data_IF_787187589360
#
_entry.id   IF_787187589360
#
_cell.length_a   1.000
_cell.length_b   1.000
_cell.length_c   1.000
_cell.angle_alpha   90.00
_cell.angle_beta   90.00
_cell.angle_gamma   90.00
#
_symmetry.space_group_name_H-M   'P 1'
#
loop_
_entity.id
_entity.type
_entity.pdbx_description
1 polymer ?
#
# COMPACT_ATOMS: atom_id res chain seq x y z
N UNK A 1 -6.33 4.09 29.16
CA UNK A 1 -4.84 4.45 28.77
C UNK A 1 -4.95 5.76 29.37
N UNK A 2 -3.45 6.25 29.66
CA UNK A 2 -3.18 7.44 30.20
C UNK A 2 -2.85 8.22 28.64
N UNK A 3 -2.63 9.87 28.75
CA UNK A 3 -2.41 10.56 27.42
C UNK A 3 -1.37 10.38 26.88
N UNK A 4 0.34 9.58 27.64
CA UNK A 4 1.35 9.37 26.86
C UNK A 4 0.93 7.82 26.10
N UNK A 5 0.29 7.21 26.49
CA UNK A 5 0.02 5.90 26.07
C UNK A 5 -0.72 6.39 24.78
N UNK A 6 -1.89 7.28 24.84
CA UNK A 6 -2.89 7.51 23.27
C UNK A 6 -1.46 8.72 22.16
N UNK A 7 -0.55 9.65 22.98
CA UNK A 7 0.04 9.80 21.81
C UNK A 7 0.94 8.49 21.84
N UNK A 8 1.72 7.83 21.88
CA UNK A 8 2.47 6.74 21.29
C UNK A 8 1.72 5.91 19.95
N UNK A 9 0.78 5.31 20.78
CA UNK A 9 -0.39 5.06 19.62
C UNK A 9 -0.47 5.69 18.64
N UNK A 10 -1.18 6.77 18.86
CA UNK A 10 -1.32 8.20 17.17
C UNK A 10 0.15 8.44 16.92
N UNK A 11 1.20 7.88 17.47
CA UNK A 11 2.40 8.07 16.94
C UNK A 11 3.12 6.91 16.42
N UNK A 12 2.53 5.88 16.15
CA UNK A 12 2.81 4.27 15.95
C UNK A 12 1.62 4.41 14.25
N UNK A 13 0.68 4.86 14.63
CA UNK A 13 -0.46 4.68 13.54
C UNK A 13 0.01 6.15 12.45
N UNK A 14 0.85 7.36 12.71
CA UNK A 14 1.19 7.83 12.01
C UNK A 14 2.47 7.44 11.38
N UNK A 15 3.45 6.70 11.96
CA UNK A 15 4.62 6.00 11.19
C UNK A 15 3.73 4.57 10.71
N UNK A 16 2.87 4.33 10.84
CA UNK A 16 2.58 3.28 9.51
C UNK A 16 1.87 4.08 8.17
N UNK A 17 1.53 4.94 8.21
CA UNK A 17 0.75 5.64 7.39
C UNK A 17 1.97 6.35 6.87
N UNK A 18 2.81 6.53 7.61
CA UNK A 18 4.32 6.91 6.26
C UNK A 18 4.40 6.08 5.87
N UNK A 19 4.85 4.92 6.07
CA UNK A 19 5.50 3.58 6.13
C UNK A 19 4.40 3.22 4.46
N UNK A 20 3.43 3.36 4.65
CA UNK A 20 3.05 3.21 2.91
C UNK A 20 3.46 3.86 2.09
N UNK A 21 4.45 4.78 1.94
CA UNK A 21 4.62 5.87 1.19
C UNK A 21 6.51 4.49 0.24
N UNK A 22 6.59 3.95 1.55
CA UNK A 22 7.63 2.86 1.02
C UNK A 22 7.35 1.79 0.90
N UNK A 23 7.35 1.23 -0.11
CA UNK A 23 7.04 0.32 -0.81
C UNK A 23 7.75 -0.93 0.01
N UNK A 24 7.00 -1.90 0.50
CA UNK A 24 7.03 -3.40 1.15
C UNK A 24 6.86 -3.03 2.71
N UNK A 25 7.43 -1.87 2.99
CA UNK A 25 6.62 -1.18 4.13
C UNK A 25 5.54 -2.03 4.69
N UNK A 26 4.84 -2.48 5.77
CA UNK A 26 3.30 -3.41 6.42
C UNK A 26 2.68 -2.19 6.37
N UNK A 27 2.40 -0.96 6.14
CA UNK A 27 1.93 0.06 6.87
C UNK A 27 1.01 0.16 7.76
N UNK A 28 -0.19 -0.32 6.31
CA UNK A 28 -1.70 -0.47 7.35
C UNK A 28 -1.80 -2.14 8.62
N UNK A 29 -0.44 -2.76 8.28
CA UNK A 29 0.04 -3.77 9.24
C UNK A 29 -0.19 -3.03 11.29
N UNK A 30 0.67 -2.00 11.22
CA UNK A 30 1.30 -1.52 12.17
C UNK A 30 0.25 -0.40 12.55
N UNK A 31 -0.35 0.12 11.27
CA UNK A 31 -1.76 0.95 12.24
C UNK A 31 -2.80 0.17 12.79
N UNK A 32 -2.66 -0.83 12.44
CA UNK A 32 -3.94 -2.01 13.01
C UNK A 32 -3.23 -2.83 14.15
N UNK A 33 -1.65 -3.14 14.31
CA UNK A 33 -1.52 -3.37 15.50
C UNK A 33 -1.41 -1.93 16.39
N UNK A 34 -0.92 -0.99 16.13
CA UNK A 34 -1.33 -0.06 17.26
C UNK A 34 -3.16 0.62 17.61
N UNK A 35 -3.87 0.08 16.54
CA UNK A 35 -5.68 -0.07 17.20
C UNK A 35 -5.36 -1.05 18.25
N UNK A 36 -4.82 -1.87 17.92
CA UNK A 36 -5.26 -3.71 18.44
C UNK A 36 -4.88 -3.39 20.05
N UNK A 37 -3.64 -2.61 20.44
CA UNK A 37 -2.52 -2.57 21.23
C UNK A 37 -3.41 -1.46 22.15
N UNK A 38 -4.27 -0.39 21.60
CA UNK A 38 -4.96 0.31 22.34
C UNK A 38 -6.39 0.14 22.93
N UNK A 39 -7.22 -0.92 21.70
CA UNK A 39 -8.38 -1.52 22.37
C UNK A 39 -8.25 -2.67 23.13
N UNK A 40 -6.95 -3.99 23.64
CA UNK A 40 -6.48 -4.20 24.66
C UNK A 40 -6.52 -3.34 25.95
N UNK A 41 -5.46 -2.54 25.80
CA UNK A 41 -5.21 -1.42 26.95
C UNK A 41 -6.91 -0.50 27.30
N UNK A 42 -7.56 -0.09 26.74
CA UNK A 42 -9.12 -0.21 26.64
C UNK A 42 -9.87 -0.79 27.31
N UNK A 43 -9.83 -2.06 27.03
CA UNK A 43 -10.88 -3.20 27.70
C UNK A 43 -12.11 -3.01 27.55
N UNK A 44 -13.02 -2.25 26.87
CA UNK A 44 -14.17 -2.13 26.80
C UNK A 44 -14.76 -2.63 25.51
N UNK A 45 -16.13 -2.87 25.41
CA UNK A 45 -16.62 -3.18 24.54
C UNK A 45 -17.00 -2.53 23.25
N UNK A 46 -17.30 -0.83 23.67
CA UNK A 46 -16.60 -0.20 22.48
C UNK A 46 -15.17 -0.02 21.99
N UNK A 47 -14.38 -0.23 22.52
CA UNK A 47 -12.86 -0.19 22.01
C UNK A 47 -12.74 -1.56 20.79
N UNK A 48 -12.80 -2.70 21.53
CA UNK A 48 -13.42 -4.20 20.61
C UNK A 48 -14.25 -3.11 19.37
N UNK A 49 -15.19 -2.71 19.74
CA UNK A 49 -16.14 -2.35 18.35
C UNK A 49 -15.38 -1.51 17.00
N UNK A 50 -14.63 -0.46 18.02
CA UNK A 50 -14.14 0.41 17.30
C UNK A 50 -12.71 -0.35 16.48
N UNK A 51 -12.21 -0.62 17.07
CA UNK A 51 -11.00 -1.69 16.44
C UNK A 51 -11.88 -2.94 15.56
N UNK A 52 -12.79 -3.67 15.69
CA UNK A 52 -13.46 -4.49 14.47
C UNK A 52 -13.79 -3.16 13.11
N UNK A 53 -14.38 -2.35 13.44
CA UNK A 53 -14.41 -1.10 12.44
C UNK A 53 -13.00 -0.43 11.67
N UNK A 54 -11.69 -0.57 12.80
CA UNK A 54 -10.88 -0.23 11.75
C UNK A 54 -10.06 -1.48 10.45
N UNK A 55 -10.42 -2.71 11.76
CA UNK A 55 -9.88 -3.84 11.08
C UNK A 55 -10.63 -4.20 9.75
N UNK A 56 -11.79 -3.86 9.45
CA UNK A 56 -12.83 -3.94 8.19
C UNK A 56 -12.11 -2.56 7.20
N UNK A 57 -11.92 -1.44 7.39
CA UNK A 57 -11.40 -0.52 6.62
C UNK A 57 -9.83 -1.44 6.01
N UNK A 58 -8.99 -1.40 6.92
CA UNK A 58 -7.56 -1.49 6.47
C UNK A 58 -7.75 -2.97 5.75
N UNK A 59 -8.64 -3.87 6.15
CA UNK A 59 -8.63 -5.48 4.95
C UNK A 59 -9.02 -4.70 3.65
N UNK A 60 -10.35 -3.49 3.65
CA UNK A 60 -10.99 -3.22 2.50
C UNK A 60 -9.47 -3.04 1.95
N UNK A 61 -9.13 -1.93 2.59
CA UNK A 61 -7.99 -1.21 1.94
C UNK A 61 -6.71 -2.26 1.08
N UNK A 62 -6.55 -2.88 1.94
CA UNK A 62 -5.73 -3.77 1.19
C UNK A 62 -6.23 -4.75 0.53
N UNK A 63 -7.44 -4.99 0.61
CA UNK A 63 -8.27 -5.52 -0.54
C UNK A 63 -7.97 -5.16 -2.47
N UNK A 64 -8.36 -3.34 -2.31
CA UNK A 64 -8.50 -2.78 -3.08
C UNK A 64 -8.02 -2.14 -3.95
N UNK A 65 -6.40 -2.45 -2.79
CA UNK A 65 -4.77 -1.63 -3.49
C UNK A 65 -4.67 -3.25 -4.83
N UNK A 66 -5.04 -4.12 -4.23
CA UNK A 66 -4.51 -5.58 -5.30
C UNK A 66 -5.17 -5.61 -6.20
N UNK A 67 -6.84 -5.28 -5.95
CA UNK A 67 -7.93 -5.73 -6.82
C UNK A 67 -7.51 -4.61 -8.08
N UNK A 68 -7.96 -2.98 -7.87
CA UNK A 68 -7.95 -2.08 -8.48
C UNK A 68 -6.94 -2.00 -9.85
N UNK A 69 -5.54 -2.21 -9.32
CA UNK A 69 -4.43 -2.37 -10.31
C UNK A 69 -4.45 -3.62 -11.15
N UNK A 70 -4.74 -4.67 -10.28
CA UNK A 70 -4.51 -5.84 -11.36
C UNK A 70 -5.87 -6.23 -12.60
N UNK A 71 -6.75 -5.73 -11.96
CA UNK A 71 -8.13 -5.36 -13.22
C UNK A 71 -7.63 -4.66 -14.28
N UNK A 72 -6.91 -2.88 -14.22
CA UNK A 72 -6.24 -2.84 -15.38
C UNK A 72 -5.18 -3.07 -15.80
N UNK A 73 -4.37 -3.97 -15.37
CA UNK A 73 -3.55 -4.87 -15.97
C UNK A 73 -3.98 -5.97 -16.91
N UNK A 74 -4.84 -6.66 -16.10
CA UNK A 74 -5.59 -7.56 -16.74
C UNK A 74 -6.07 -6.88 -18.37
N UNK A 75 -6.80 -6.55 -18.19
CA UNK A 75 -7.60 -5.34 -19.46
C UNK A 75 -6.13 -5.09 -20.50
N UNK A 76 -5.35 -5.13 -19.89
CA UNK A 76 -3.94 -4.47 -20.47
C UNK A 76 -3.42 -5.49 -21.51
N UNK A 77 -3.82 -6.69 -21.80
CA UNK A 77 -3.41 -7.99 -22.49
C UNK A 77 -1.96 -8.37 -22.06
N UNK A 78 -1.23 -7.63 -21.44
CA UNK A 78 0.18 -8.44 -21.26
C UNK A 78 0.92 -9.44 -21.45
N UNK A 79 1.50 -10.27 -22.06
CA UNK A 79 1.71 -11.74 -22.43
C UNK A 79 2.20 -11.90 -20.78
N UNK A 80 2.04 -13.38 -19.97
CA UNK A 80 2.67 -13.47 -18.89
C UNK A 80 4.07 -13.35 -18.80
N UNK A 81 5.05 -13.76 -19.83
CA UNK A 81 5.98 -13.42 -19.92
C UNK A 81 6.71 -11.94 -19.76
N UNK A 82 6.25 -11.36 -19.98
CA UNK A 82 6.50 -9.45 -20.24
C UNK A 82 6.33 -9.37 -18.28
N UNK A 83 4.73 -9.56 -17.76
CA UNK A 83 4.84 -10.19 -16.17
C UNK A 83 5.89 -10.67 -15.62
N UNK A 84 6.56 -11.80 -15.50
CA UNK A 84 7.87 -12.34 -15.16
C UNK A 84 9.07 -11.54 -15.06
N UNK A 85 9.53 -10.63 -16.56
CA UNK A 85 10.71 -9.33 -16.69
C UNK A 85 10.36 -8.44 -15.97
N UNK A 86 8.86 -8.26 -15.33
CA UNK A 86 8.58 -6.88 -14.42
C UNK A 86 9.35 -7.57 -13.49
N UNK A 87 8.42 -8.98 -13.13
CA UNK A 87 9.02 -9.12 -11.70
C UNK A 87 10.30 -9.38 -11.14
N UNK A 88 11.31 -10.08 -12.35
CA UNK A 88 12.87 -10.44 -12.39
C UNK A 88 13.20 -8.67 -11.82
N UNK A 89 12.70 -7.81 -12.59
CA UNK A 89 13.56 -6.33 -12.67
C UNK A 89 13.02 -5.90 -11.59
N UNK A 90 12.12 -5.72 -11.22
CA UNK A 90 11.79 -5.35 -9.69
C UNK A 90 12.68 -5.86 -8.48
N UNK A 91 13.04 -6.76 -8.87
CA UNK A 91 13.85 -7.83 -7.69
C UNK A 91 15.27 -6.82 -7.93
N UNK A 92 15.68 -7.08 -9.00
CA UNK A 92 16.77 -6.63 -9.20
C UNK A 92 17.25 -4.76 -8.97
N UNK A 93 16.09 -4.72 -8.96
CA UNK A 93 15.85 -3.14 -9.01
C UNK A 93 15.89 -2.98 -6.92
N UNK A 94 15.31 -3.50 -6.72
CA UNK A 94 15.05 -3.59 -5.15
C UNK A 94 16.69 -3.60 -4.42
N UNK A 95 17.42 -4.24 -4.97
CA UNK A 95 19.33 -4.53 -4.87
C UNK A 95 19.94 -3.42 -5.05
N UNK A 96 19.35 -2.92 -5.91
CA UNK A 96 20.49 -1.16 -7.02
C UNK A 96 19.94 -0.92 -6.09
N UNK A 97 18.44 -0.25 -5.87
CA UNK A 97 18.10 0.93 -5.47
C UNK A 97 17.31 0.25 -4.00
N UNK A 98 17.69 -0.04 -2.50
CA UNK A 98 16.59 -0.20 -1.37
C UNK A 98 15.22 0.81 -1.73
N UNK A 99 14.16 -0.04 -1.33
CA UNK A 99 12.79 0.74 -1.39
C UNK A 99 12.36 0.71 -2.48
N UNK A 100 12.22 1.87 -3.24
CA UNK A 100 12.19 2.26 -4.22
C UNK A 100 12.46 1.68 -5.59
N UNK A 101 13.76 1.10 -5.64
CA UNK A 101 13.96 -0.19 -6.56
C UNK A 101 12.86 -1.17 -6.87
N UNK A 102 12.06 -1.50 -6.27
CA UNK A 102 11.15 -2.40 -6.48
C UNK A 102 10.18 -2.15 -7.55
N UNK A 103 9.34 -0.58 -7.34
CA UNK A 103 8.49 -0.20 -8.41
C UNK A 103 9.24 0.05 -9.57
N UNK A 104 10.25 0.72 -9.76
CA UNK A 104 11.31 1.19 -10.75
C UNK A 104 11.70 0.13 -11.78
N UNK A 105 12.48 -0.62 -10.85
CA UNK A 105 12.85 -1.77 -11.54
C UNK A 105 12.00 -2.99 -12.26
N UNK A 106 10.55 -2.94 -11.62
CA UNK A 106 9.42 -3.95 -12.12
C UNK A 106 8.94 -2.86 -13.23
N UNK A 107 8.69 -1.61 -13.37
CA UNK A 107 8.49 -0.61 -14.52
C UNK A 107 9.13 -0.89 -15.81
N UNK A 108 10.99 -0.82 -15.26
CA UNK A 108 11.84 -0.76 -16.41
C UNK A 108 11.65 -2.31 -16.76
N UNK A 109 11.54 -3.30 -16.26
CA UNK A 109 11.52 -4.88 -16.51
C UNK A 109 10.52 -4.82 -17.52
N UNK A 110 9.47 -4.64 -17.22
CA UNK A 110 7.84 -4.03 -18.22
C UNK A 110 8.04 -3.98 -19.47
N UNK A 111 8.74 -2.03 -19.26
CA UNK A 111 9.02 -1.45 -20.18
C UNK A 111 9.83 -1.98 -21.31
N UNK A 112 10.67 -2.88 -20.66
CA UNK A 112 11.94 -3.15 -21.73
C UNK A 112 11.61 -4.14 -22.37
N UNK A 113 11.10 -5.29 -21.89
CA UNK A 113 10.25 -6.30 -22.28
C UNK A 113 9.28 -6.14 -23.75
N UNK A 114 8.44 -5.27 -23.30
CA UNK A 114 7.36 -4.58 -24.28
C UNK A 114 8.29 -3.35 -25.33
N UNK A 115 9.01 -2.93 -25.05
CA UNK A 115 10.31 -2.03 -26.21
C UNK A 115 10.62 -3.62 -27.31
N UNK A 116 11.39 -4.57 -26.43
CA UNK A 116 11.72 -5.75 -27.49
C UNK A 116 10.46 -6.24 -28.37
N UNK A 117 9.37 -6.22 -27.53
CA UNK A 117 8.24 -6.89 -28.43
C UNK A 117 7.54 -6.14 -29.63
N UNK A 118 7.97 -4.78 -29.57
CA UNK A 118 6.81 -4.30 -30.60
C UNK A 118 8.01 -3.16 -31.61
N UNK A 119 9.24 -3.81 -31.21
CA UNK A 119 10.31 -3.55 -32.54
C UNK A 119 10.91 -2.09 -32.16
N UNK A 120 11.06 -1.66 -30.75
CA UNK A 120 11.41 -0.12 -30.35
C UNK A 120 10.84 1.07 -30.32
N UNK A 121 8.81 0.99 -30.35
CA UNK A 121 8.04 2.50 -30.54
C UNK A 121 8.48 2.74 -28.98
N UNK A 122 9.11 3.48 -28.85
CA UNK A 122 9.24 4.57 -27.72
C UNK A 122 8.26 5.17 -27.26
N UNK A 123 6.86 5.63 -28.13
CA UNK A 123 5.64 6.03 -27.57
C UNK A 123 5.02 5.42 -27.04
N UNK A 124 4.99 3.73 -26.90
CA UNK A 124 4.48 2.55 -26.72
C UNK A 124 4.75 2.60 -25.13
N UNK A 125 6.65 2.81 -24.96
CA UNK A 125 7.05 2.64 -23.85
C UNK A 125 6.89 3.39 -22.85
N UNK A 126 6.82 4.83 -22.92
CA UNK A 126 6.87 6.08 -22.12
C UNK A 126 5.10 5.59 -21.93
N UNK A 127 3.76 5.19 -22.62
CA UNK A 127 2.61 4.91 -21.99
C UNK A 127 2.68 3.92 -21.27
N UNK A 128 3.27 3.07 -21.14
CA UNK A 128 3.58 2.17 -19.95
C UNK A 128 3.87 2.63 -18.75
N UNK A 129 5.29 3.07 -19.08
CA UNK A 129 5.77 3.82 -17.61
C UNK A 129 4.89 4.58 -16.93
N UNK A 130 4.19 5.40 -17.57
CA UNK A 130 2.75 6.12 -16.81
C UNK A 130 2.05 5.11 -16.58
N UNK A 131 1.58 4.40 -17.29
CA UNK A 131 0.38 3.48 -16.51
C UNK A 131 0.46 2.77 -15.57
N UNK A 132 1.97 2.25 -15.12
CA UNK A 132 2.00 1.71 -14.23
C UNK A 132 2.42 2.67 -13.17
N UNK A 133 3.33 3.53 -13.70
CA UNK A 133 3.35 4.84 -12.01
C UNK A 133 1.67 5.21 -11.56
N UNK A 134 0.96 5.35 -12.58
CA UNK A 134 -0.37 5.63 -12.16
C UNK A 134 -1.15 4.11 -11.15
N UNK A 135 -0.85 3.14 -11.53
CA UNK A 135 -1.33 2.05 -10.61
C UNK A 135 -0.52 1.74 -9.16
N UNK A 136 0.61 2.03 -9.23
CA UNK A 136 1.68 2.11 -7.87
C UNK A 136 0.92 3.34 -7.18
N UNK A 137 0.64 4.47 -7.71
CA UNK A 137 0.18 5.72 -6.82
C UNK A 137 -1.08 5.83 -6.81
N UNK A 138 -2.27 4.74 -7.23
CA UNK A 138 -3.37 4.59 -6.86
C UNK A 138 -3.43 3.98 -5.47
N UNK A 139 -2.42 2.74 -5.98
CA UNK A 139 -2.17 1.90 -4.66
C UNK A 139 -1.74 1.94 -3.30
N UNK A 140 -0.73 3.45 -3.54
CA UNK A 140 -0.38 4.40 -2.27
C UNK A 140 -1.50 4.94 -1.70
N UNK A 141 -2.25 5.66 -2.78
CA UNK A 141 -3.54 6.68 -1.98
C UNK A 141 -4.30 5.49 -1.52
N UNK A 142 -4.92 4.57 -1.59
CA UNK A 142 -5.93 3.75 -1.22
C UNK A 142 -5.39 2.95 -0.10
N UNK A 143 -3.91 2.89 0.72
CA UNK A 143 -3.53 2.33 1.49
C UNK A 143 -3.44 3.78 2.58
N UNK A 144 -3.01 5.06 2.22
CA UNK A 144 -3.10 6.14 2.74
C UNK A 144 -4.57 6.36 3.17
N UNK A 145 -5.80 6.43 2.20
CA UNK A 145 -6.80 6.64 2.80
C UNK A 145 -7.06 6.36 3.71
N UNK A 146 -7.15 4.42 3.66
CA UNK A 146 -7.84 3.38 4.50
C UNK A 146 -6.57 3.75 6.20
N UNK A 147 -5.44 4.08 5.56
CA UNK A 147 -4.91 4.40 7.30
C UNK A 147 -5.39 5.94 7.83
N UNK A 148 -5.33 6.77 7.25
CA UNK A 148 -6.41 7.65 7.56
C UNK A 148 -7.47 7.44 8.20
N UNK A 149 -8.30 7.00 7.54
CA UNK A 149 -9.75 6.55 8.25
C UNK A 149 -9.73 5.54 9.43
N UNK A 150 -8.87 4.85 8.92
CA UNK A 150 -8.17 4.10 10.25
C UNK A 150 -7.99 4.96 11.86
N UNK A 151 -7.36 5.71 11.42
CA UNK A 151 -6.87 6.66 12.19
C UNK A 151 -7.80 7.51 13.07
N UNK A 152 -8.63 8.81 12.23
CA UNK A 152 -9.87 9.11 12.79
C UNK A 152 -10.83 8.10 13.22
N UNK A 153 -11.41 6.80 12.73
CA UNK A 153 -12.13 6.14 13.98
C UNK A 153 -11.60 5.57 14.87
N UNK A 154 -10.35 5.49 14.96
CA UNK A 154 -9.32 5.72 16.51
C UNK A 154 -9.51 6.60 17.24
N UNK A 155 -9.30 7.93 17.08
CA UNK A 155 -9.65 8.88 17.38
C UNK A 155 -11.09 9.48 17.83
N UNK A 156 -11.78 9.47 17.35
CA UNK A 156 -13.27 9.03 17.59
C UNK A 156 -13.58 8.38 18.68
N UNK A 157 -13.11 6.95 18.78
CA UNK A 157 -13.35 6.32 19.72
C UNK A 157 -12.25 6.25 20.66
N UNK A 158 -11.60 7.08 21.15
CA UNK A 158 -10.76 7.57 22.16
C UNK A 158 -11.41 8.78 22.50
N UNK A 159 -12.01 9.48 21.97
CA UNK A 159 -12.87 10.66 22.58
C UNK A 159 -14.29 10.44 22.87
N UNK A 160 -14.97 8.29 22.95
CA UNK A 160 -16.00 8.44 23.02
C UNK A 160 -15.80 7.32 24.72
N UNK A 161 -14.39 7.24 25.01
CA UNK A 161 -14.22 5.96 25.81
C UNK A 161 -13.77 7.11 26.68
#
# INVERSE_FOLDING_TARGET
MGAGGLFLVGLTMAVGIVGVLVPLLPGLLLVGAAALIWALAVDSTLGWIVFGAIAVVLAMGTVAKYVLPARDLAAAGAPRSTLLVGAVGAVIGFFVIPVVGLPIGGVLGVYLAELRRLHGDNAGARRSTVVTLRAIGIGILIELAAGVTASLIWLAGVLAT
#
